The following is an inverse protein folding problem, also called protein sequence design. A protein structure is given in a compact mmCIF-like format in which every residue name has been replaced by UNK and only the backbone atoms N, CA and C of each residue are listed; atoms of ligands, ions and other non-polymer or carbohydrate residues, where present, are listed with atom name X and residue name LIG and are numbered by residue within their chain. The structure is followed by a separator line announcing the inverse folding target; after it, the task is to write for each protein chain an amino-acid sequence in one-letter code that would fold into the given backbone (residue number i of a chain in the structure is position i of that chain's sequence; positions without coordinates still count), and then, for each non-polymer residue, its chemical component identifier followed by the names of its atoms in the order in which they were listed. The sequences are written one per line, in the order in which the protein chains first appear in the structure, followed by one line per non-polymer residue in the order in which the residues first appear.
data_IF_897817694982
#
_entry.id   IF_897817694982
#
_cell.length_a   1.000
_cell.length_b   1.000
_cell.length_c   1.000
_cell.angle_alpha   90.00
_cell.angle_beta   90.00
_cell.angle_gamma   90.00
#
_symmetry.space_group_name_H-M   'P 1'
#
loop_
_entity.id
_entity.type
_entity.pdbx_description
1 polymer ?
#
# COMPACT_ATOMS: atom_id res chain seq x y z
N UNK A 1 10.14 -16.36 -4.17
CA UNK A 1 10.83 -15.61 -3.89
C UNK A 1 10.97 -13.98 -4.57
N UNK A 2 10.72 -12.87 -3.92
CA UNK A 2 10.54 -11.66 -4.41
C UNK A 2 12.37 -10.84 -5.06
N UNK A 3 12.48 -10.15 -6.33
CA UNK A 3 13.85 -9.98 -6.86
C UNK A 3 14.02 -8.73 -6.16
N UNK A 4 14.83 -9.05 -5.15
CA UNK A 4 15.66 -7.27 -4.21
C UNK A 4 16.46 -6.82 -5.70
N UNK A 5 15.51 -6.14 -5.90
CA UNK A 5 16.29 -5.17 -6.85
C UNK A 5 16.64 -3.80 -6.11
N UNK A 6 17.69 -3.10 -6.84
CA UNK A 6 18.43 -1.68 -6.25
C UNK A 6 17.67 -0.78 -6.11
N UNK A 7 16.32 -0.61 -6.55
CA UNK A 7 14.97 0.19 -6.02
C UNK A 7 13.94 -0.23 -4.96
N UNK A 8 14.43 -1.14 -4.65
CA UNK A 8 13.40 -1.73 -3.26
C UNK A 8 14.28 -1.32 -2.30
N UNK A 9 15.70 -0.93 -2.27
CA UNK A 9 16.20 -0.49 -0.83
C UNK A 9 15.94 1.01 -0.24
N UNK A 10 15.26 0.54 0.39
CA UNK A 10 14.80 2.31 1.07
C UNK A 10 14.92 2.87 2.31
N UNK A 11 16.07 4.09 2.16
CA UNK A 11 16.45 4.19 3.92
C UNK A 11 15.35 3.63 4.96
N UNK A 12 15.92 3.41 5.63
CA UNK A 12 14.93 2.37 6.91
C UNK A 12 13.50 3.85 7.66
N UNK A 13 14.10 5.12 7.33
CA UNK A 13 12.86 6.07 7.85
C UNK A 13 11.89 6.19 6.61
N UNK A 14 12.34 6.16 5.60
CA UNK A 14 11.13 6.45 4.38
C UNK A 14 10.62 4.95 4.59
N UNK A 15 11.01 3.37 4.42
CA UNK A 15 10.73 2.45 4.69
C UNK A 15 9.81 2.52 6.13
N UNK A 16 9.99 2.95 7.20
CA UNK A 16 9.09 3.13 8.37
C UNK A 16 7.76 3.97 8.54
N UNK A 17 7.66 5.08 7.43
CA UNK A 17 6.72 5.54 7.21
C UNK A 17 5.67 4.92 6.37
N UNK A 18 6.09 4.18 5.40
CA UNK A 18 5.03 3.76 4.44
C UNK A 18 4.50 2.76 4.76
N UNK A 19 5.08 1.97 5.96
CA UNK A 19 4.31 0.73 6.69
C UNK A 19 3.08 1.69 7.49
N UNK A 20 3.38 3.18 8.22
CA UNK A 20 2.43 3.89 9.00
C UNK A 20 1.46 3.91 7.87
N UNK A 21 1.78 4.70 6.64
CA UNK A 21 0.66 5.01 5.89
C UNK A 21 0.14 4.31 5.52
N UNK A 22 0.65 3.21 4.99
CA UNK A 22 -0.57 1.73 4.53
C UNK A 22 -1.55 1.06 5.89
N UNK A 23 -0.96 1.48 7.47
CA UNK A 23 -1.23 1.04 8.30
C UNK A 23 -2.87 2.16 8.51
N UNK A 24 -2.68 3.46 8.47
CA UNK A 24 -3.51 4.31 8.41
C UNK A 24 -4.50 4.03 6.96
N UNK A 25 -4.11 3.74 5.62
CA UNK A 25 -4.81 3.30 4.96
C UNK A 25 -6.22 2.26 5.01
N UNK A 26 -5.62 1.30 5.85
CA UNK A 26 -6.60 0.14 6.28
C UNK A 26 -6.94 0.52 7.57
N UNK A 27 -6.73 1.33 8.08
CA UNK A 27 -8.02 2.05 9.13
C UNK A 27 -8.57 2.67 8.62
N UNK A 28 -8.55 3.57 7.91
CA UNK A 28 -9.45 3.93 7.05
C UNK A 28 -10.50 3.72 6.19
N UNK A 29 -10.30 2.77 5.67
CA UNK A 29 -11.12 1.60 5.14
C UNK A 29 -12.10 1.09 6.06
N UNK A 30 -11.35 0.33 6.65
CA UNK A 30 -12.18 0.17 8.11
C UNK A 30 -13.54 0.89 8.53
N UNK A 31 -12.96 2.70 8.82
CA UNK A 31 -13.64 3.33 9.63
C UNK A 31 -14.85 4.11 8.64
N UNK A 32 -14.55 3.74 7.18
CA UNK A 32 -15.55 3.79 5.81
C UNK A 32 -16.52 2.42 5.91
N UNK A 33 -16.18 1.41 6.71
CA UNK A 33 -16.87 0.38 6.40
C UNK A 33 -17.01 -0.12 4.81
N UNK A 34 -15.50 0.39 4.02
CA UNK A 34 -15.04 -0.21 3.17
C UNK A 34 -14.66 -1.47 2.42
N UNK A 35 -15.17 -2.22 1.63
CA UNK A 35 -14.25 -3.50 1.15
C UNK A 35 -13.35 -3.52 0.48
N UNK A 36 -12.40 -4.24 0.18
CA UNK A 36 -11.20 -3.93 -0.10
C UNK A 36 -11.61 -3.91 -1.69
N UNK A 37 -12.43 -4.78 -2.27
CA UNK A 37 -13.12 -4.64 -3.80
C UNK A 37 -13.24 -3.11 -4.02
N UNK A 38 -14.24 -2.71 -2.98
CA UNK A 38 -14.94 -1.33 -3.72
C UNK A 38 -13.43 -0.36 -3.43
N UNK A 39 -12.67 -0.22 -2.97
CA UNK A 39 -11.34 0.74 -2.56
C UNK A 39 -10.70 0.14 -3.84
N UNK A 40 -10.27 -0.96 -4.14
CA UNK A 40 -9.77 -1.26 -5.59
C UNK A 40 -10.48 -0.93 -6.74
N UNK A 41 -12.03 -1.41 -6.90
CA UNK A 41 -12.18 -0.99 -8.29
C UNK A 41 -12.76 0.53 -8.18
N UNK A 42 -12.25 1.57 -7.27
CA UNK A 42 -12.22 3.27 -7.31
C UNK A 42 -11.05 3.50 -7.67
N UNK A 43 -10.09 2.68 -7.43
CA UNK A 43 -8.55 3.24 -7.32
C UNK A 43 -8.26 2.75 -8.53
N UNK A 44 -8.84 1.77 -9.46
CA UNK A 44 -8.79 1.05 -10.50
C UNK A 44 -7.39 0.48 -10.47
N UNK A 45 -7.53 -0.26 -9.42
CA UNK A 45 -5.98 -1.29 -8.92
C UNK A 45 -6.43 -2.58 -8.38
N UNK A 46 -6.05 -3.96 -8.85
CA UNK A 46 -5.77 -4.93 -8.34
C UNK A 46 -6.10 -4.90 -6.75
N UNK A 47 -6.95 -6.03 -6.21
CA UNK A 47 -7.01 -5.89 -4.84
C UNK A 47 -5.58 -6.60 -4.45
N UNK A 48 -4.93 -7.39 -4.97
CA UNK A 48 -3.44 -7.69 -4.34
C UNK A 48 -2.63 -6.30 -4.24
N UNK A 49 -2.94 -5.50 -4.93
CA UNK A 49 -2.17 -4.29 -5.15
C UNK A 49 -2.34 -3.03 -3.79
N UNK A 50 -4.06 -3.65 -3.83
CA UNK A 50 -4.72 -2.87 -2.55
C UNK A 50 -4.04 -3.15 -1.11
N UNK A 51 -3.61 -4.71 -1.06
CA UNK A 51 -3.50 -5.77 0.06
C UNK A 51 -1.81 -5.30 0.34
N UNK A 52 -1.27 -4.93 -0.72
CA UNK A 52 0.56 -4.65 -1.05
C UNK A 52 0.50 -3.36 -0.12
N UNK A 53 -0.47 -1.89 -0.77
CA UNK A 53 -0.22 -0.94 -0.04
C UNK A 53 -0.97 -0.51 1.46
N UNK A 54 -1.67 -1.52 1.78
CA UNK A 54 -2.25 -1.44 3.19
C UNK A 54 -0.74 -2.54 4.19
N UNK A 55 0.09 -3.01 3.64
CA UNK A 55 1.01 -3.61 4.10
C UNK A 55 2.52 -2.38 3.86
N UNK A 56 2.21 -1.48 3.50
CA UNK A 56 3.26 -0.03 3.42
C UNK A 56 4.47 -0.92 2.25
N UNK A 57 4.20 -1.66 1.68
CA UNK A 57 5.30 -2.44 0.49
C UNK A 57 5.45 -1.60 -0.54
N UNK A 58 6.96 -0.87 -0.88
CA UNK A 58 7.52 0.14 -1.63
C UNK A 58 7.41 -0.09 -2.54
N UNK A 59 6.93 -1.80 -3.17
CA UNK A 59 6.77 -2.16 -4.66
C UNK A 59 5.66 -1.08 -5.44
N UNK A 60 4.88 -0.83 -4.57
CA UNK A 60 3.51 -0.24 -5.13
C UNK A 60 3.76 1.68 -5.40
N UNK A 61 3.74 1.78 -6.70
CA UNK A 61 3.63 3.64 -7.05
C UNK A 61 2.92 4.20 -6.02
N UNK A 62 3.88 4.94 -5.80
CA UNK A 62 3.24 5.97 -4.80
C UNK A 62 2.21 6.89 -5.11
N UNK A 63 1.74 6.75 -6.49
CA UNK A 63 0.71 7.42 -6.97
C UNK A 63 -0.57 6.63 -6.45
N UNK A 64 -0.80 5.47 -6.07
CA UNK A 64 -1.74 4.54 -5.75
C UNK A 64 -1.96 5.01 -4.04
N UNK A 65 -1.31 5.92 -3.20
CA UNK A 65 -1.23 5.89 -2.18
C UNK A 65 -1.80 7.66 -1.70
N UNK A 66 -1.68 8.15 -2.89
CA UNK A 66 -2.47 9.76 -2.98
C UNK A 66 -3.56 9.51 -3.65
#
# INVERSE_FOLDING_TARGET
MGKSTKGTHLPRRVAAKLEVVGEQIKLARLRRNLTMAQVADRATCSVLTLRRVEKGTATVAIGIYL
#
